data_IF_478540722238
#
_entry.id   IF_478540722238
#
_cell.length_a   1.000
_cell.length_b   1.000
_cell.length_c   1.000
_cell.angle_alpha   90.00
_cell.angle_beta   90.00
_cell.angle_gamma   90.00
#
_symmetry.space_group_name_H-M   'P 1'
#
loop_
_entity.id
_entity.type
_entity.pdbx_description
1 polymer ?
#
# COMPACT_ATOMS: atom_id res chain seq x y z
N UNK A 1 58.64 72.36 29.65
CA UNK A 1 57.60 71.84 30.64
C UNK A 1 57.01 70.72 30.49
N UNK A 2 57.93 69.53 31.38
CA UNK A 2 57.27 68.83 32.43
C UNK A 2 56.08 67.99 31.80
N UNK A 3 55.97 66.94 31.91
CA UNK A 3 56.57 65.79 33.09
C UNK A 3 55.68 64.05 32.07
N UNK A 4 56.83 63.42 32.41
CA UNK A 4 56.51 62.63 33.02
C UNK A 4 55.89 61.49 31.89
N UNK A 5 56.51 60.27 32.16
CA UNK A 5 56.26 58.66 31.87
C UNK A 5 55.36 57.90 32.43
N UNK A 6 54.50 57.22 32.11
CA UNK A 6 54.75 56.24 33.20
C UNK A 6 54.30 54.76 32.31
N UNK A 7 55.07 53.77 32.57
CA UNK A 7 55.13 51.86 31.88
C UNK A 7 54.05 51.34 32.59
N UNK A 8 53.15 50.96 32.22
CA UNK A 8 52.38 50.30 32.72
C UNK A 8 52.28 48.48 32.11
N UNK A 9 52.77 47.88 32.11
CA UNK A 9 52.84 46.22 31.99
C UNK A 9 51.56 46.01 31.83
N UNK A 10 51.73 45.41 30.43
CA UNK A 10 50.32 44.75 30.16
C UNK A 10 50.43 42.84 30.13
N UNK A 11 50.85 42.65 31.46
CA UNK A 11 50.79 41.29 31.47
C UNK A 11 49.75 40.45 30.50
N UNK A 12 50.03 39.43 29.48
CA UNK A 12 49.58 38.91 28.46
C UNK A 12 48.84 37.79 29.56
N UNK A 13 47.81 37.31 29.66
CA UNK A 13 46.97 36.39 30.22
C UNK A 13 46.58 35.43 28.76
N UNK A 14 47.16 34.17 28.05
CA UNK A 14 46.94 33.33 28.08
C UNK A 14 45.41 32.66 27.73
N UNK A 15 44.71 32.76 27.33
CA UNK A 15 43.55 32.31 27.41
C UNK A 15 43.67 30.68 26.55
N UNK A 16 43.95 29.92 27.42
CA UNK A 16 43.66 28.54 27.05
C UNK A 16 41.77 28.40 26.77
N UNK A 17 41.86 28.11 25.72
CA UNK A 17 40.31 27.72 24.69
C UNK A 17 40.31 26.59 25.09
N UNK A 18 39.63 25.86 25.50
CA UNK A 18 39.27 24.28 25.42
C UNK A 18 38.21 24.13 24.94
N UNK A 19 38.70 23.77 23.90
CA UNK A 19 38.00 23.13 22.64
C UNK A 19 37.25 21.93 23.21
N UNK A 20 36.26 21.63 23.73
CA UNK A 20 35.70 20.67 23.47
C UNK A 20 34.76 20.10 22.49
N UNK A 21 35.58 19.02 21.95
CA UNK A 21 35.03 18.43 21.23
C UNK A 21 33.55 17.64 21.38
N UNK A 22 32.44 17.91 21.31
CA UNK A 22 31.23 17.16 21.50
C UNK A 22 31.29 16.20 20.14
N UNK A 23 31.93 15.36 19.97
CA UNK A 23 31.24 14.14 19.56
C UNK A 23 29.95 13.73 19.97
N UNK A 24 29.36 14.17 18.90
CA UNK A 24 27.80 13.77 19.02
C UNK A 24 27.99 12.41 18.04
N UNK A 25 28.04 11.45 18.86
CA UNK A 25 28.10 9.96 18.14
C UNK A 25 26.26 9.86 17.74
N UNK A 26 25.99 10.13 16.80
CA UNK A 26 24.94 9.73 15.78
C UNK A 26 24.95 7.73 16.44
N UNK A 27 24.27 7.83 17.80
CA UNK A 27 23.78 6.38 17.90
C UNK A 27 22.61 6.13 16.79
N UNK A 28 22.84 5.88 16.04
CA UNK A 28 21.57 5.17 15.17
C UNK A 28 21.08 4.02 16.13
N UNK A 29 20.04 4.64 16.72
CA UNK A 29 19.07 4.22 17.52
C UNK A 29 18.36 2.85 16.67
N UNK A 30 19.00 1.61 17.04
CA UNK A 30 18.65 0.35 16.23
C UNK A 30 16.94 0.17 16.47
N UNK A 31 16.79 0.65 15.80
CA UNK A 31 14.87 0.43 15.77
C UNK A 31 14.33 -1.30 16.21
N UNK A 32 14.09 -1.69 17.29
CA UNK A 32 13.91 -3.28 17.53
C UNK A 32 12.91 -3.22 16.00
N UNK A 33 12.85 -4.75 16.29
CA UNK A 33 11.84 -5.36 15.18
C UNK A 33 10.66 -4.91 15.48
N UNK A 34 10.02 -4.48 13.83
CA UNK A 34 8.52 -3.95 13.64
C UNK A 34 7.65 -5.37 14.13
N UNK A 35 7.12 -5.00 15.37
CA UNK A 35 6.18 -6.46 15.64
C UNK A 35 4.23 -5.49 15.83
N UNK A 36 3.80 -5.79 15.12
CA UNK A 36 2.02 -5.83 15.28
C UNK A 36 1.75 -5.92 16.54
N UNK A 37 0.10 -6.02 16.83
CA UNK A 37 -0.17 -5.57 18.01
C UNK A 37 -0.59 -6.80 18.73
N UNK A 38 -0.41 -8.40 17.97
CA UNK A 38 -0.01 -9.43 18.41
C UNK A 38 1.21 -10.13 18.68
N UNK A 39 1.98 -9.45 18.47
CA UNK A 39 3.39 -10.03 18.31
C UNK A 39 4.00 -10.81 17.62
N UNK A 40 3.24 -10.15 16.32
CA UNK A 40 4.21 -11.20 15.29
C UNK A 40 5.16 -9.71 14.82
N UNK A 41 6.12 -10.62 14.70
CA UNK A 41 7.57 -9.84 13.83
C UNK A 41 7.00 -9.88 12.44
N UNK A 42 7.12 -8.14 11.61
CA UNK A 42 6.88 -7.81 10.59
C UNK A 42 8.25 -7.44 9.99
N UNK A 43 8.65 -8.30 8.51
CA UNK A 43 9.43 -7.92 7.88
C UNK A 43 9.21 -6.65 6.94
N UNK A 44 9.93 -5.70 6.98
CA UNK A 44 9.87 -4.33 6.10
C UNK A 44 10.84 -4.94 4.74
N UNK A 45 10.13 -4.37 3.55
CA UNK A 45 11.64 -4.58 2.50
C UNK A 45 11.05 -3.52 1.82
N UNK A 46 11.93 -3.18 1.05
CA UNK A 46 11.87 -1.98 0.28
C UNK A 46 12.77 -2.17 -1.63
N UNK A 47 11.57 -2.79 -2.04
CA UNK A 47 11.78 -3.27 -3.32
C UNK A 47 11.72 -2.08 -4.63
N UNK A 48 12.87 -2.39 -5.08
CA UNK A 48 12.58 -1.52 -6.51
C UNK A 48 11.20 -1.61 -7.44
N UNK A 49 11.33 -0.51 -7.77
CA UNK A 49 10.13 -0.29 -8.59
C UNK A 49 9.97 -0.81 -10.04
N UNK A 50 9.48 -2.00 -10.35
CA UNK A 50 9.48 -2.55 -11.63
C UNK A 50 9.61 -1.59 -13.22
N UNK A 51 9.44 -0.62 -13.19
CA UNK A 51 8.82 0.59 -14.12
C UNK A 51 9.72 2.04 -13.61
N UNK A 52 10.44 1.87 -12.50
CA UNK A 52 10.98 2.82 -12.22
C UNK A 52 12.25 2.17 -10.68
N UNK A 53 13.56 1.86 -11.13
CA UNK A 53 14.51 1.07 -10.58
C UNK A 53 15.21 2.00 -9.21
N UNK A 54 15.33 3.78 -9.67
CA UNK A 54 15.29 4.36 -8.87
C UNK A 54 14.26 4.80 -7.81
N UNK A 55 12.88 4.30 -7.53
CA UNK A 55 11.81 4.28 -6.98
C UNK A 55 12.24 3.13 -6.06
N UNK A 56 11.43 3.21 -4.83
CA UNK A 56 11.30 2.16 -3.69
C UNK A 56 9.65 1.88 -3.61
N UNK A 57 9.12 0.54 -3.34
CA UNK A 57 7.71 0.02 -3.37
C UNK A 57 8.15 -0.41 -1.44
N UNK A 58 7.35 -0.11 -0.87
CA UNK A 58 7.40 -0.54 0.58
C UNK A 58 6.71 -1.91 0.78
N UNK A 59 7.20 -3.03 1.28
CA UNK A 59 6.54 -4.31 1.36
C UNK A 59 6.41 -4.34 2.82
N UNK A 60 5.42 -4.46 3.69
CA UNK A 60 5.44 -5.32 5.21
C UNK A 60 5.20 -6.67 4.65
N UNK A 61 5.45 -7.96 5.81
CA UNK A 61 4.69 -9.00 5.92
C UNK A 61 5.39 -9.61 6.55
N UNK A 62 4.59 -11.03 7.03
CA UNK A 62 5.15 -12.13 7.81
C UNK A 62 4.23 -13.36 7.51
N UNK A 63 5.33 -14.24 7.85
CA UNK A 63 4.91 -15.52 7.81
C UNK A 63 4.42 -16.46 9.33
N UNK A 64 3.64 -17.58 8.44
CA UNK A 64 3.39 -18.49 9.85
C UNK A 64 5.01 -19.07 10.44
N UNK A 65 4.65 -19.57 12.05
CA UNK A 65 5.88 -20.63 12.14
C UNK A 65 5.93 -21.75 11.40
N UNK A 66 7.13 -22.42 11.37
CA UNK A 66 7.57 -23.53 10.52
C UNK A 66 8.18 -23.17 9.09
N UNK A 67 7.94 -24.12 8.17
CA UNK A 67 8.90 -24.66 7.16
C UNK A 67 8.06 -24.13 5.98
N UNK A 68 6.80 -24.00 5.65
CA UNK A 68 6.13 -23.91 5.00
C UNK A 68 6.45 -24.45 3.62
N UNK A 69 6.34 -24.38 2.25
CA UNK A 69 5.16 -23.37 1.83
C UNK A 69 4.17 -23.07 1.47
N UNK A 70 3.73 -21.52 2.15
CA UNK A 70 2.21 -21.66 2.29
C UNK A 70 1.84 -20.49 1.15
N UNK A 71 0.04 -20.72 1.34
CA UNK A 71 -0.28 -19.73 0.50
C UNK A 71 -0.16 -18.21 1.50
N UNK A 72 -0.11 -17.07 0.14
CA UNK A 72 0.03 -15.64 0.44
C UNK A 72 -1.02 -14.84 0.26
N UNK A 73 -1.06 -14.04 1.20
CA UNK A 73 -2.20 -13.05 0.70
C UNK A 73 -1.56 -11.37 1.13
N UNK A 74 -2.13 -10.34 -0.68
CA UNK A 74 -1.02 -9.27 -0.82
C UNK A 74 -2.72 -8.26 -0.41
N UNK A 75 -2.34 -7.65 1.39
CA UNK A 75 -3.44 -6.80 1.16
C UNK A 75 -2.91 -5.69 0.20
N UNK A 76 -3.60 -4.54 -0.21
CA UNK A 76 -4.14 -3.25 -1.08
C UNK A 76 -4.75 -2.58 -0.12
N UNK A 77 -4.05 -1.51 0.33
CA UNK A 77 -4.93 -0.34 1.20
C UNK A 77 -6.23 0.72 0.48
N UNK A 78 -6.85 1.01 1.17
CA UNK A 78 -8.24 1.90 0.37
C UNK A 78 -7.24 3.38 0.66
N UNK A 79 -8.06 4.27 -0.16
CA UNK A 79 -7.46 5.59 0.67
C UNK A 79 -7.78 6.26 1.84
N UNK A 80 -6.13 6.61 2.70
CA UNK A 80 -6.06 7.01 3.72
C UNK A 80 -5.70 8.25 4.10
N UNK A 81 -6.58 9.51 4.74
CA UNK A 81 -6.27 10.99 5.34
C UNK A 81 -4.58 10.96 5.45
N UNK A 82 -4.58 9.55 7.03
CA UNK A 82 -3.06 9.96 7.09
C UNK A 82 -2.35 8.55 5.96
N UNK A 83 -1.26 9.23 5.50
CA UNK A 83 -0.66 8.06 4.41
C UNK A 83 0.12 6.70 4.91
N UNK A 84 -0.20 6.10 6.04
CA UNK A 84 0.17 5.05 6.71
C UNK A 84 0.77 3.69 5.71
N UNK A 85 -0.41 3.97 4.41
CA UNK A 85 -0.02 2.69 3.30
C UNK A 85 -0.10 1.40 3.96
N UNK A 86 0.82 0.44 3.69
CA UNK A 86 0.44 -0.88 4.51
C UNK A 86 0.62 -0.85 5.54
N UNK A 87 1.46 -0.63 6.84
CA UNK A 87 1.49 -0.46 7.53
C UNK A 87 -0.01 -0.12 8.70
N UNK A 88 -0.67 0.25 8.13
CA UNK A 88 -2.30 0.65 8.14
C UNK A 88 -2.44 -1.38 9.14
N UNK A 89 -2.39 -2.42 8.18
CA UNK A 89 -2.61 -3.86 8.31
C UNK A 89 -1.78 -4.26 9.29
N UNK A 90 -0.31 -3.70 9.38
CA UNK A 90 0.35 -4.01 11.08
C UNK A 90 -0.63 -3.58 12.47
N UNK A 91 -0.69 -2.49 12.47
CA UNK A 91 -1.59 -1.63 13.17
C UNK A 91 -2.75 -2.13 14.04
N UNK A 92 -3.55 -2.77 12.69
CA UNK A 92 -4.68 -3.63 12.93
C UNK A 92 -4.36 -4.61 13.53
N UNK A 93 -2.81 -5.41 13.37
CA UNK A 93 -3.02 -6.62 13.57
C UNK A 93 -3.72 -7.77 12.26
N UNK A 94 -3.76 -7.22 11.70
CA UNK A 94 -4.22 -7.99 9.95
C UNK A 94 -3.11 -8.96 9.54
N UNK A 95 -1.82 -8.68 9.49
CA UNK A 95 -0.76 -9.83 8.96
C UNK A 95 -0.57 -10.63 10.04
N UNK A 96 -0.57 -10.30 11.43
CA UNK A 96 -0.63 -11.82 12.28
C UNK A 96 -1.64 -12.75 12.42
N UNK A 97 -2.88 -12.00 12.48
CA UNK A 97 -4.29 -12.98 11.78
C UNK A 97 -3.96 -13.81 10.97
N UNK A 98 -3.42 -13.32 9.96
CA UNK A 98 -3.35 -14.07 8.28
C UNK A 98 -2.28 -15.12 8.57
N UNK A 99 -1.19 -14.67 9.15
CA UNK A 99 0.07 -15.65 9.64
C UNK A 99 -0.19 -16.78 10.44
N UNK A 100 -1.08 -16.52 11.77
CA UNK A 100 -1.85 -17.55 12.43
C UNK A 100 -2.61 -18.50 12.05
N UNK A 101 -3.19 -18.03 10.51
CA UNK A 101 -4.26 -18.91 9.66
C UNK A 101 -3.31 -19.81 8.59
N UNK A 102 -2.20 -19.56 8.46
CA UNK A 102 -1.25 -20.53 7.89
C UNK A 102 -1.21 -20.01 6.80
N UNK A 103 -1.36 -18.34 6.13
CA UNK A 103 -0.86 -17.39 5.33
C UNK A 103 0.68 -16.81 5.43
N UNK A 104 1.28 -16.44 4.37
CA UNK A 104 1.92 -15.80 4.42
C UNK A 104 1.16 -14.43 3.96
N UNK A 105 1.52 -13.45 4.92
CA UNK A 105 0.60 -12.15 4.65
C UNK A 105 1.32 -11.11 4.53
N UNK A 106 0.95 -10.03 3.23
CA UNK A 106 1.64 -8.81 3.24
C UNK A 106 0.70 -7.80 2.75
N UNK A 107 1.31 -6.91 3.42
CA UNK A 107 0.58 -5.07 2.93
C UNK A 107 1.69 -4.39 2.01
N UNK A 108 1.23 -3.63 1.05
CA UNK A 108 2.17 -2.62 -0.24
C UNK A 108 1.82 -1.55 0.15
N UNK A 109 2.54 -0.87 0.05
CA UNK A 109 2.44 0.86 0.84
C UNK A 109 2.49 1.28 -1.44
N UNK A 110 1.35 1.41 -1.72
CA UNK A 110 0.74 2.24 -3.05
C UNK A 110 1.83 3.26 -2.99
N UNK A 111 2.13 3.85 -4.09
CA UNK A 111 3.43 5.15 -4.47
C UNK A 111 2.69 6.30 -3.90
N UNK A 112 3.19 6.73 -2.99
CA UNK A 112 3.18 8.28 -2.03
C UNK A 112 2.27 7.74 -1.13
N UNK A 113 2.28 6.93 -0.72
CA UNK A 113 2.09 6.17 0.63
C UNK A 113 2.85 5.31 1.88
N UNK A 114 2.71 5.14 3.06
CA UNK A 114 4.11 4.53 3.86
C UNK A 114 5.34 5.43 3.19
N UNK A 115 5.97 3.89 3.55
CA UNK A 115 7.43 4.57 2.86
C UNK A 115 7.74 4.34 1.66
N UNK A 116 7.01 4.42 0.66
CA UNK A 116 7.15 3.88 -0.94
C UNK A 116 7.13 5.22 -1.56
N UNK A 117 7.79 5.51 -2.51
CA UNK A 117 8.19 6.87 -3.10
C UNK A 117 6.96 6.64 -4.14
N UNK A 118 6.64 8.53 -4.17
CA UNK A 118 6.00 8.87 -5.37
C UNK A 118 6.30 8.75 -6.63
N UNK A 119 5.30 9.29 -7.65
CA UNK A 119 4.10 10.05 -7.35
C UNK A 119 3.02 8.70 -7.13
N UNK A 120 2.34 9.36 -6.28
CA UNK A 120 1.05 9.10 -6.05
C UNK A 120 -0.34 9.24 -7.93
N UNK A 121 -0.24 7.87 -8.12
CA UNK A 121 -1.03 7.90 -9.65
C UNK A 121 -2.92 7.54 -9.36
N UNK A 122 -3.45 7.60 -8.32
CA UNK A 122 -4.41 7.24 -7.96
C UNK A 122 -4.96 5.97 -8.91
N UNK A 123 -4.87 4.91 -8.43
CA UNK A 123 -4.39 3.66 -9.06
C UNK A 123 -4.11 3.20 -10.24
N UNK A 124 -3.42 4.35 -10.97
CA UNK A 124 -2.75 3.82 -12.37
C UNK A 124 -1.76 3.05 -12.24
N UNK A 125 -1.48 2.92 -13.86
CA UNK A 125 -0.34 2.21 -14.25
C UNK A 125 1.01 1.89 -12.86
N UNK A 126 1.04 3.12 -12.54
CA UNK A 126 2.63 3.04 -11.48
C UNK A 126 2.06 2.28 -10.51
N UNK A 127 0.77 2.67 -9.64
CA UNK A 127 0.36 1.86 -8.74
C UNK A 127 0.12 0.51 -9.32
N UNK A 128 -0.27 -0.06 -10.05
CA UNK A 128 -0.33 -1.19 -10.85
C UNK A 128 0.93 -1.77 -10.52
N UNK A 129 2.09 -1.17 -11.03
CA UNK A 129 3.60 -1.67 -11.23
C UNK A 129 4.08 -2.33 -9.89
N UNK A 130 3.98 -1.52 -9.05
CA UNK A 130 4.25 -1.74 -7.78
C UNK A 130 3.86 -2.81 -7.12
N UNK A 131 2.30 -2.97 -7.26
CA UNK A 131 1.87 -4.08 -6.57
C UNK A 131 2.16 -5.52 -7.23
N UNK A 132 2.69 -5.52 -8.89
CA UNK A 132 3.14 -6.55 -9.09
C UNK A 132 4.42 -6.66 -9.06
N UNK A 133 4.91 -5.98 -8.34
CA UNK A 133 6.87 -5.86 -8.10
C UNK A 133 6.52 -6.73 -6.77
N UNK A 134 5.59 -5.90 -5.30
CA UNK A 134 5.19 -7.47 -4.59
C UNK A 134 5.23 -8.31 -4.38
N UNK A 135 4.02 -8.84 -5.76
CA UNK A 135 3.60 -10.32 -6.04
C UNK A 135 5.02 -10.62 -6.52
N UNK A 136 5.68 -10.45 -7.21
CA UNK A 136 6.85 -10.76 -7.41
C UNK A 136 7.85 -11.40 -6.61
N UNK A 137 8.26 -9.87 -5.47
CA UNK A 137 8.74 -10.26 -4.65
C UNK A 137 8.14 -11.78 -3.60
N UNK A 138 7.31 -11.86 -3.55
CA UNK A 138 6.66 -12.54 -2.63
C UNK A 138 6.43 -14.13 -3.36
N UNK A 139 6.15 -14.33 -4.71
CA UNK A 139 6.86 -15.68 -5.57
C UNK A 139 7.93 -16.27 -5.23
N UNK A 140 9.32 -15.31 -5.02
CA UNK A 140 10.17 -15.67 -4.72
C UNK A 140 10.13 -15.97 -3.58
N UNK A 141 10.17 -15.97 -2.76
CA UNK A 141 10.14 -16.86 -1.00
C UNK A 141 10.33 -18.12 -0.74
N UNK A 142 11.03 -18.72 -0.56
CA UNK A 142 11.16 -20.42 -0.39
C UNK A 142 9.63 -20.49 0.66
N UNK A 143 9.47 -19.76 1.39
CA UNK A 143 7.91 -19.43 2.57
C UNK A 143 7.02 -19.47 1.36
N UNK A 144 6.83 -19.32 0.97
CA UNK A 144 5.53 -18.91 -0.45
C UNK A 144 5.30 -20.24 -1.61
N UNK A 145 4.00 -20.61 -1.18
CA UNK A 145 3.76 -22.10 -2.13
C UNK A 145 3.46 -21.32 -3.47
N UNK A 146 4.42 -21.56 -4.88
CA UNK A 146 3.93 -21.79 -6.03
C UNK A 146 2.23 -21.06 -5.96
N UNK A 147 2.06 -20.36 -7.00
CA UNK A 147 0.65 -20.09 -7.97
C UNK A 147 -0.07 -20.40 -6.69
N UNK A 148 -0.11 -19.56 -5.16
CA UNK A 148 -1.03 -19.57 -4.28
C UNK A 148 -1.21 -18.24 -3.79
N UNK A 149 -1.00 -17.17 -4.63
CA UNK A 149 -0.72 -15.91 -4.14
C UNK A 149 -2.20 -15.37 -4.39
N UNK A 150 -2.70 -14.99 -3.52
CA UNK A 150 -4.43 -13.97 -3.70
C UNK A 150 -3.86 -12.65 -3.27
N UNK A 151 -4.98 -12.10 -3.44
CA UNK A 151 -5.19 -10.46 -3.42
C UNK A 151 -6.10 -10.04 -2.36
N UNK A 152 -6.17 -8.88 -1.59
CA UNK A 152 -7.00 -8.38 -0.88
C UNK A 152 -6.50 -7.01 -1.50
N UNK A 153 -8.26 -6.42 -1.54
CA UNK A 153 -8.18 -4.98 -2.38
C UNK A 153 -9.16 -4.26 -1.46
N UNK A 154 -9.13 -3.17 -0.75
CA UNK A 154 -10.79 -2.32 -0.18
C UNK A 154 -10.60 -1.09 -0.96
N UNK A 155 -11.72 -0.91 -1.45
CA UNK A 155 -12.12 0.69 -1.47
C UNK A 155 -10.54 1.19 -3.36
N UNK A 156 -10.11 2.11 -2.53
CA UNK A 156 -8.71 2.08 -4.07
C UNK A 156 -7.88 1.09 -4.06
N UNK A 157 -7.64 0.53 -3.25
CA UNK A 157 -7.23 -1.06 -3.02
C UNK A 157 -7.66 -1.93 -4.07
N UNK A 158 -8.98 -1.95 -4.04
CA UNK A 158 -10.10 -2.95 -4.70
C UNK A 158 -9.71 -2.36 -6.62
N UNK A 159 -10.06 -1.53 -6.47
CA UNK A 159 -9.73 -0.61 -7.98
C UNK A 159 -8.32 -1.36 -8.63
N UNK A 160 -7.23 -0.93 -7.94
CA UNK A 160 -6.09 -1.43 -8.18
C UNK A 160 -5.60 -3.20 -8.38
N UNK A 161 -6.34 -3.76 -7.31
CA UNK A 161 -6.21 -5.61 -7.48
C UNK A 161 -7.25 -5.65 -7.98
N UNK A 162 -8.22 -5.35 -8.55
CA UNK A 162 -8.80 -5.74 -10.28
C UNK A 162 -7.86 -5.41 -11.68
N UNK A 163 -7.41 -4.13 -11.33
CA UNK A 163 -6.18 -4.25 -12.78
C UNK A 163 -5.57 -5.06 -12.72
N UNK A 164 -4.82 -5.01 -11.69
CA UNK A 164 -3.85 -6.13 -11.61
C UNK A 164 -4.05 -7.82 -11.92
N UNK A 165 -5.61 -7.91 -11.27
CA UNK A 165 -5.84 -9.19 -11.91
C UNK A 165 -6.13 -9.26 -13.67
N UNK A 166 -6.33 -8.39 -13.71
CA UNK A 166 -6.31 -8.21 -15.66
C UNK A 166 -4.33 -8.23 -16.48
N UNK A 167 -3.89 -8.40 -15.46
CA UNK A 167 -2.22 -8.83 -16.35
C UNK A 167 -1.83 -10.03 -15.44
N UNK A 168 -1.81 -10.29 -14.43
CA UNK A 168 -1.09 -11.85 -13.52
C UNK A 168 -2.56 -12.55 -13.68
N UNK A 169 -2.09 -13.52 -14.61
CA UNK A 169 -2.72 -14.50 -14.93
C UNK A 169 -2.82 -16.25 -13.37
N UNK A 170 -1.76 -15.66 -12.76
CA UNK A 170 -1.69 -16.74 -11.99
C UNK A 170 -1.80 -16.63 -10.64
N UNK A 171 -2.80 -15.75 -10.35
CA UNK A 171 -3.16 -15.20 -9.01
C UNK A 171 -4.40 -16.72 -8.57
N UNK A 172 -4.34 -17.09 -7.24
CA UNK A 172 -5.01 -17.96 -6.88
C UNK A 172 -6.85 -17.51 -6.34
N UNK A 173 -6.71 -16.27 -6.11
CA UNK A 173 -7.79 -14.82 -6.01
C UNK A 173 -7.67 -13.95 -5.75
N UNK A 174 -9.07 -13.36 -6.14
CA UNK A 174 -8.79 -11.78 -6.21
C UNK A 174 -9.94 -11.53 -5.48
N UNK A 175 -9.69 -10.40 -4.56
CA UNK A 175 -10.95 -9.83 -2.92
C UNK A 175 -10.95 -8.79 -3.19
N UNK A 176 -12.15 -8.39 -3.34
CA UNK A 176 -12.34 -6.54 -4.28
C UNK A 176 -13.43 -5.95 -3.16
N UNK A 177 -12.88 -5.40 -2.80
CA UNK A 177 -14.09 -4.93 -1.68
C UNK A 177 -14.78 -3.39 -1.85
N UNK A 178 -15.30 -2.96 -1.91
CA UNK A 178 -16.05 -1.64 -2.66
C UNK A 178 -15.66 -0.50 -3.05
N UNK A 179 -15.09 -1.64 -4.68
CA UNK A 179 -14.20 -0.75 -5.92
C UNK A 179 -14.85 0.12 -6.91
N UNK A 180 -14.76 0.71 -7.34
CA UNK A 180 -14.96 1.60 -8.49
C UNK A 180 -14.25 0.57 -10.09
N UNK A 181 -15.31 0.13 -10.42
CA UNK A 181 -14.80 -0.76 -11.85
C UNK A 181 -15.06 -0.03 -13.01
N UNK A 182 -15.71 1.12 -13.02
CA UNK A 182 -15.89 2.13 -14.26
C UNK A 182 -15.51 3.42 -13.83
N UNK A 183 -14.36 3.91 -14.30
CA UNK A 183 -14.72 5.05 -13.69
C UNK A 183 -15.47 6.32 -14.86
N UNK A 184 -15.85 6.20 -15.74
CA UNK A 184 -16.81 6.60 -16.43
C UNK A 184 -18.38 6.84 -16.06
N UNK A 185 -18.20 5.97 -14.87
CA UNK A 185 -19.73 6.32 -14.07
C UNK A 185 -19.15 6.25 -12.78
N UNK A 186 -18.10 6.56 -12.52
CA UNK A 186 -18.02 6.88 -10.87
C UNK A 186 -17.66 8.19 -11.08
N UNK A 187 -16.92 8.93 -11.75
CA UNK A 187 -15.94 10.35 -11.66
C UNK A 187 -17.87 10.96 -12.20
N UNK A 188 -17.62 12.32 -11.68
CA UNK A 188 -17.29 12.79 -10.73
C UNK A 188 -17.72 11.81 -9.53
N UNK A 189 -17.19 12.15 -8.70
CA UNK A 189 -17.43 11.30 -6.88
C UNK A 189 -18.13 11.93 -6.01
N UNK A 190 -19.28 11.61 -4.98
CA UNK A 190 -20.18 12.44 -4.13
C UNK A 190 -18.77 12.74 -3.29
N UNK A 191 -17.74 12.65 -3.09
CA UNK A 191 -16.57 12.73 -2.62
C UNK A 191 -15.42 13.73 -2.67
N UNK A 192 -15.84 14.90 -2.56
CA UNK A 192 -14.53 16.52 -3.05
C UNK A 192 -13.67 15.72 -2.94
N UNK A 193 -12.97 15.28 -1.60
CA UNK A 193 -11.34 14.96 -1.60
C UNK A 193 -10.99 14.03 -2.51
N UNK A 194 -11.53 12.97 -2.58
CA UNK A 194 -11.34 11.73 -3.39
C UNK A 194 -11.09 12.51 -5.12
N UNK A 195 -12.65 13.26 -5.48
CA UNK A 195 -12.43 13.77 -6.56
C UNK A 195 -10.98 14.49 -6.84
N UNK A 196 -10.91 15.60 -6.01
CA UNK A 196 -9.12 15.90 -6.39
C UNK A 196 -8.11 15.26 -6.77
N UNK A 197 -8.54 14.77 -5.71
CA UNK A 197 -6.74 13.31 -5.86
C UNK A 197 -7.03 12.58 -7.51
N UNK A 198 -8.69 12.02 -7.74
CA UNK A 198 -8.60 11.76 -8.79
C UNK A 198 -8.12 12.50 -9.96
N UNK A 199 -8.49 13.45 -10.13
CA UNK A 199 -7.91 15.40 -10.78
C UNK A 199 -6.89 15.28 -10.84
N UNK A 200 -6.12 15.47 -9.83
CA UNK A 200 -4.47 15.90 -9.69
C UNK A 200 -3.03 14.64 -9.89
N UNK A 201 -3.89 13.38 -9.89
CA UNK A 201 -3.20 12.05 -9.78
C UNK A 201 -3.16 11.53 -11.11
N UNK A 202 -4.52 11.34 -11.82
CA UNK A 202 -4.55 10.70 -13.00
C UNK A 202 -4.78 11.75 -14.60
N UNK A 203 -5.01 12.49 -14.00
CA UNK A 203 -5.16 13.62 -15.49
C UNK A 203 -6.70 13.66 -16.38
N UNK A 204 -7.77 12.86 -16.02
CA UNK A 204 -9.08 13.16 -16.41
C UNK A 204 -8.99 12.48 -17.89
N UNK A 205 -7.97 12.06 -18.97
CA UNK A 205 -7.95 11.78 -20.06
C UNK A 205 -9.10 10.64 -20.48
N UNK A 206 -9.81 10.14 -20.79
CA UNK A 206 -10.33 8.70 -21.39
C UNK A 206 -9.27 7.49 -21.21
N UNK A 207 -7.97 7.48 -21.59
CA UNK A 207 -6.97 6.53 -21.16
C UNK A 207 -7.02 6.17 -20.23
N UNK A 208 -6.76 7.69 -19.24
CA UNK A 208 -6.25 7.40 -17.97
C UNK A 208 -7.51 6.64 -17.08
N UNK A 209 -8.83 7.04 -17.57
CA UNK A 209 -9.67 6.28 -17.08
C UNK A 209 -10.18 5.07 -17.54
N UNK A 210 -9.84 4.73 -18.87
CA UNK A 210 -10.21 3.54 -19.14
C UNK A 210 -8.84 2.36 -18.24
N UNK A 211 -7.76 3.00 -17.77
CA UNK A 211 -6.37 2.30 -17.58
C UNK A 211 -6.70 2.50 -15.74
N UNK A 212 -7.80 2.38 -15.22
CA UNK A 212 -8.26 2.37 -13.92
C UNK A 212 -9.80 1.27 -13.97
N UNK A 213 -10.05 1.16 -15.17
CA UNK A 213 -11.64 0.70 -15.28
C UNK A 213 -11.57 -0.96 -15.64
N UNK A 214 -11.69 -1.71 -14.96
CA UNK A 214 -11.04 -3.25 -14.87
C UNK A 214 -12.84 -3.87 -15.80
N UNK A 215 -13.34 -2.91 -15.45
CA UNK A 215 -14.92 -3.39 -16.36
C UNK A 215 -14.69 -3.78 -18.31
N UNK A 216 -13.78 -2.68 -18.83
CA UNK A 216 -13.25 -2.92 -19.84
C UNK A 216 -12.03 -3.90 -20.25
N UNK A 217 -11.57 -4.46 -19.48
CA UNK A 217 -10.56 -5.52 -19.64
C UNK A 217 -10.80 -6.78 -18.59
N UNK A 218 -12.38 -6.86 -18.09
CA UNK A 218 -12.76 -8.19 -17.63
C UNK A 218 -12.79 -9.54 -18.10
N UNK A 219 -12.38 -9.51 -19.28
CA UNK A 219 -11.76 -10.72 -20.31
C UNK A 219 -10.89 -11.02 -19.98
N UNK A 220 -9.45 -10.31 -20.00
CA UNK A 220 -8.22 -10.91 -19.71
C UNK A 220 -8.10 -11.26 -17.77
N UNK A 221 -8.97 -11.27 -17.24
CA UNK A 221 -8.77 -11.69 -16.16
C UNK A 221 -9.09 -13.47 -16.12
N UNK A 222 -8.85 -14.15 -15.33
CA UNK A 222 -8.51 -15.58 -15.44
C UNK A 222 -8.61 -15.81 -13.91
N UNK A 223 -8.60 -15.44 -12.82
CA UNK A 223 -8.59 -15.84 -11.34
C UNK A 223 -10.23 -15.56 -10.71
N UNK A 224 -10.35 -16.42 -9.87
CA UNK A 224 -11.64 -16.61 -9.18
C UNK A 224 -11.83 -15.41 -8.20
N UNK A 225 -12.73 -14.42 -8.88
CA UNK A 225 -12.94 -13.07 -8.21
C UNK A 225 -14.12 -13.17 -6.65
N UNK A 226 -13.75 -12.58 -5.34
CA UNK A 226 -14.59 -12.52 -4.92
C UNK A 226 -15.27 -10.97 -4.56
N UNK A 227 -16.26 -10.36 -5.08
CA UNK A 227 -16.89 -9.40 -4.58
C UNK A 227 -17.20 -9.12 -3.62
N UNK A 228 -16.98 -8.14 -2.83
CA UNK A 228 -17.59 -8.05 -1.46
C UNK A 228 -18.14 -6.07 -1.46
N UNK A 229 -19.41 -5.67 -1.34
CA UNK A 229 -19.80 -4.54 -1.29
C UNK A 229 -21.02 -4.35 -0.56
N UNK A 230 -21.56 -3.49 0.00
CA UNK A 230 -22.41 -2.48 0.56
C UNK A 230 -23.57 -2.27 -0.19
N UNK A 231 -24.91 -2.18 0.20
CA UNK A 231 -26.00 -2.14 -0.60
C UNK A 231 -26.26 -0.80 -0.46
N UNK A 232 -25.96 0.30 0.74
CA UNK A 232 -25.55 1.66 1.08
C UNK A 232 -24.29 2.53 1.45
N UNK A 233 -23.67 1.45 0.07
CA UNK A 233 -22.35 2.40 -0.18
C UNK A 233 -22.40 3.69 -0.85
N UNK A 234 -22.61 4.94 -0.06
CA UNK A 234 -22.43 6.15 -0.95
C UNK A 234 -21.62 6.50 -1.64
N UNK A 235 -20.53 5.80 -1.35
CA UNK A 235 -18.74 6.51 -1.87
C UNK A 235 -18.75 5.70 -3.67
N UNK A 236 -19.04 4.34 -3.45
CA UNK A 236 -18.88 4.00 -4.46
C UNK A 236 -19.96 2.89 -4.88
N UNK A 237 -20.91 3.90 -5.62
CA UNK A 237 -22.44 3.33 -5.75
C UNK A 237 -22.67 1.72 -6.40
N UNK A 238 -23.48 0.85 -5.86
CA UNK A 238 -23.73 -0.69 -5.90
C UNK A 238 -23.26 -1.19 -7.54
N UNK A 239 -23.80 -0.50 -8.40
CA UNK A 239 -24.10 -0.70 -9.26
C UNK A 239 -22.17 -0.83 -10.41
N UNK A 240 -21.72 -0.32 -9.75
CA UNK A 240 -20.32 -0.59 -10.38
C UNK A 240 -19.84 -2.14 -9.78
N UNK A 241 -20.27 -2.20 -8.82
CA UNK A 241 -20.21 -3.99 -8.50
C UNK A 241 -20.46 -4.73 -9.19
N UNK A 242 -21.96 -3.95 -9.58
CA UNK A 242 -23.08 -5.40 -10.45
C UNK A 242 -22.87 -5.17 -11.69
N UNK A 243 -22.21 -4.21 -12.30
CA UNK A 243 -22.30 -4.09 -13.71
C UNK A 243 -20.62 -4.94 -14.08
N UNK A 244 -19.76 -4.62 -12.82
CA UNK A 244 -18.62 -5.80 -12.87
C UNK A 244 -18.91 -7.13 -12.25
N UNK A 245 -19.72 -7.39 -11.93
CA UNK A 245 -19.97 -8.82 -12.26
C UNK A 245 -21.15 -9.58 -13.07
N UNK A 246 -21.66 -8.46 -13.27
CA UNK A 246 -22.23 -8.79 -14.81
C UNK A 246 -20.92 -9.23 -15.73
N UNK A 247 -20.43 -8.39 -15.96
CA UNK A 247 -19.43 -8.32 -16.96
C UNK A 247 -18.23 -9.73 -17.26
N UNK A 248 -17.89 -9.94 -15.51
CA UNK A 248 -17.10 -11.32 -15.44
C UNK A 248 -17.88 -12.05 -15.72
N UNK A 249 -19.28 -13.04 -15.23
CA UNK A 249 -19.95 -13.29 -15.70
C UNK A 249 -20.20 -13.74 -17.47
N UNK A 250 -20.25 -12.85 -17.95
CA UNK A 250 -19.90 -13.00 -19.29
C UNK A 250 -18.75 -13.05 -19.71
N UNK A 251 -18.16 -13.33 -19.16
CA UNK A 251 -16.87 -14.02 -19.10
C UNK A 251 -16.43 -15.06 -19.12
N UNK A 252 -17.36 -15.80 -18.47
CA UNK A 252 -17.40 -17.09 -17.93
C UNK A 252 -16.28 -17.29 -16.74
N UNK A 253 -15.67 -16.18 -16.23
CA UNK A 253 -15.15 -15.66 -15.29
C UNK A 253 -15.49 -16.29 -13.00
N UNK A 254 -15.00 -17.49 -12.65
CA UNK A 254 -16.00 -17.67 -11.51
C UNK A 254 -15.95 -16.86 -10.63
N UNK A 255 -16.84 -16.23 -10.63
CA UNK A 255 -17.25 -15.28 -9.59
C UNK A 255 -17.96 -15.68 -8.41
N UNK A 256 -17.84 -15.02 -7.05
CA UNK A 256 -18.94 -15.00 -5.65
C UNK A 256 -18.79 -13.95 -5.34
N UNK A 257 -20.28 -13.50 -4.85
CA UNK A 257 -20.77 -12.07 -4.83
C UNK A 257 -21.36 -12.30 -3.15
N UNK A 258 -21.30 -11.18 -1.94
CA UNK A 258 -21.60 -10.97 -0.81
C UNK A 258 -21.93 -9.71 -1.02
N UNK A 259 -23.19 -8.89 -0.98
CA UNK A 259 -24.33 -7.81 -0.67
C UNK A 259 -24.82 -7.93 0.45
N UNK A 260 -24.24 -7.13 1.66
CA UNK A 260 -24.57 -6.96 2.65
C UNK A 260 -25.29 -5.74 3.25
N UNK A 261 -26.64 -5.20 3.92
CA UNK A 261 -26.95 -4.05 4.37
C UNK A 261 -26.82 -3.26 5.02
N UNK A 262 -25.02 -2.82 5.03
CA UNK A 262 -24.40 -1.23 5.60
C UNK A 262 -23.31 -1.64 4.88
N UNK A 263 -22.88 -0.25 4.79
CA UNK A 263 -21.40 0.24 4.46
C UNK A 263 -20.10 -1.09 4.66
N UNK A 264 -19.43 -1.59 3.97
CA UNK A 264 -19.08 -2.28 4.50
C UNK A 264 -17.70 -2.03 5.44
N UNK A 265 -17.48 -2.16 6.59
CA UNK A 265 -16.51 -1.88 7.49
C UNK A 265 -15.58 -2.85 6.92
N UNK A 266 -14.61 -2.14 6.81
CA UNK A 266 -12.96 -2.52 6.78
C UNK A 266 -13.08 -4.07 7.75
N UNK A 267 -12.84 -5.19 7.22
CA UNK A 267 -13.03 -6.23 8.46
C UNK A 267 -11.67 -6.42 9.20
N UNK A 268 -10.77 -5.45 9.29
CA UNK A 268 -9.30 -5.23 9.47
C UNK A 268 -9.14 -4.20 10.34
N UNK A 269 -9.99 -2.94 10.08
CA UNK A 269 -9.97 -2.04 11.21
C UNK A 269 -10.92 -2.51 12.43
N UNK A 270 -10.63 -1.31 13.29
CA UNK A 270 -10.70 -1.92 15.08
C UNK A 270 -12.07 -0.71 14.94
N UNK A 271 -13.28 -1.10 15.75
CA UNK A 271 -13.99 -0.55 15.86
C UNK A 271 -13.38 0.88 17.12
#
# INVERSE_FOLDING_TARGET
>A
MVVDSDATSVRRKSLLVFALLFLVGCASAVEGPLVDRRGWVIHREFLPHSKASNKKVELLWTQPAGDGPWPAVLFIHGHQLVRDGGEAYVKTGALGLMARRGYVAAAVSQPGYGNSDGPADFCGPFTKDAVLTAIAFLRKQPSVSPNKTALYGYSRGAIVASMVATQDQELAAVILGGGAYDFFKWYPTPLAGIDANIKFESGLSDEAFKARSALYHAEKIQSPILLLHGTNDERVPLQQARAFAAKLQANHIPIRGRIRGRCMINLFTPE
#
